data_IF_839273364741
#
_entry.id   IF_839273364741
#
_cell.length_a   1.000
_cell.length_b   1.000
_cell.length_c   1.000
_cell.angle_alpha   90.00
_cell.angle_beta   90.00
_cell.angle_gamma   90.00
#
_symmetry.space_group_name_H-M   'P 1'
#
loop_
_entity.id
_entity.type
_entity.pdbx_description
1 polymer ?
#
# COMPACT_ATOMS: atom_id res chain seq x y z
N UNK A 1 26.13 -1.51 0.21
CA UNK A 1 26.03 0.41 1.01
C UNK A 1 24.70 0.38 1.47
N UNK A 2 23.69 0.31 2.48
CA UNK A 2 22.92 0.72 3.37
C UNK A 2 22.45 2.38 2.65
N UNK A 3 21.66 2.33 2.10
CA UNK A 3 21.31 3.99 1.73
C UNK A 3 20.69 4.63 3.04
N UNK A 4 21.59 5.60 3.00
CA UNK A 4 21.03 5.93 4.60
C UNK A 4 19.24 6.60 4.46
N UNK A 5 18.56 6.36 5.87
CA UNK A 5 17.61 6.77 5.31
C UNK A 5 17.55 8.25 6.10
N UNK A 6 16.98 8.86 5.50
CA UNK A 6 16.94 10.66 5.57
C UNK A 6 15.47 10.59 6.40
N UNK A 7 15.69 11.96 7.22
CA UNK A 7 15.58 12.15 8.93
C UNK A 7 14.69 13.55 8.01
N UNK A 8 13.04 13.56 8.57
CA UNK A 8 11.82 14.11 8.10
C UNK A 8 12.01 15.46 9.68
N UNK A 9 12.52 16.37 9.85
CA UNK A 9 12.27 17.19 11.00
C UNK A 9 11.70 17.64 11.83
N UNK A 10 11.47 17.26 12.89
CA UNK A 10 10.50 17.30 14.12
C UNK A 10 9.50 16.29 13.90
N UNK A 11 9.65 15.01 13.41
CA UNK A 11 9.02 13.77 13.13
C UNK A 11 9.72 12.61 14.61
N UNK A 12 9.35 12.40 15.05
CA UNK A 12 10.08 11.47 15.93
C UNK A 12 8.80 10.31 16.23
N UNK A 13 9.51 9.24 16.11
CA UNK A 13 9.00 7.99 16.15
C UNK A 13 9.51 7.30 17.45
N UNK A 14 8.91 5.98 17.93
CA UNK A 14 8.80 5.34 19.12
C UNK A 14 8.35 4.24 19.12
N UNK A 15 8.96 2.88 19.68
CA UNK A 15 8.22 1.80 19.06
C UNK A 15 8.24 0.91 20.88
N UNK A 16 7.58 0.05 20.76
CA UNK A 16 7.60 -0.74 21.47
C UNK A 16 6.70 -1.97 21.61
N UNK A 17 6.96 -3.27 22.11
CA UNK A 17 5.89 -4.62 22.65
C UNK A 17 5.16 -4.40 23.12
N UNK A 18 3.56 -4.78 22.80
CA UNK A 18 2.79 -5.24 23.29
C UNK A 18 2.53 -6.33 24.29
N UNK A 19 3.65 -6.91 24.41
CA UNK A 19 3.54 -8.64 24.94
C UNK A 19 2.32 -9.28 25.08
N UNK A 20 1.43 -9.25 23.59
CA UNK A 20 0.32 -10.11 22.79
C UNK A 20 1.11 -10.90 22.05
N UNK A 21 0.68 -10.94 20.98
CA UNK A 21 0.67 -11.98 19.64
C UNK A 21 2.41 -12.41 19.23
N UNK A 22 3.06 -11.17 19.36
CA UNK A 22 4.16 -11.66 18.81
C UNK A 22 5.29 -11.71 19.83
N UNK A 23 4.89 -11.25 21.59
CA UNK A 23 5.89 -11.69 22.37
C UNK A 23 6.55 -10.49 22.16
N UNK A 24 7.86 -10.66 22.32
CA UNK A 24 8.82 -9.32 22.83
C UNK A 24 9.02 -8.76 21.69
N UNK A 25 8.53 -9.23 19.89
CA UNK A 25 8.57 -8.39 19.33
C UNK A 25 8.47 -6.94 19.08
N UNK A 26 8.54 -5.79 19.03
CA UNK A 26 8.21 -4.54 18.98
C UNK A 26 6.70 -4.51 18.01
N UNK A 27 5.64 -4.43 18.22
CA UNK A 27 4.02 -4.30 17.23
C UNK A 27 3.51 -3.06 17.75
N UNK A 28 4.09 -2.02 18.45
CA UNK A 28 3.37 -0.86 18.52
C UNK A 28 3.89 0.10 18.43
N UNK A 29 3.68 1.46 17.23
CA UNK A 29 4.33 2.16 16.99
C UNK A 29 3.53 3.92 17.15
N UNK A 30 4.20 4.33 17.77
CA UNK A 30 3.89 6.38 18.46
C UNK A 30 4.98 7.09 17.57
N UNK A 31 4.15 7.51 16.44
CA UNK A 31 5.07 8.88 15.40
C UNK A 31 4.12 10.18 16.58
N UNK A 32 4.93 11.10 16.62
CA UNK A 32 4.31 12.47 17.05
C UNK A 32 4.90 13.10 15.65
N UNK A 33 3.95 14.09 15.12
CA UNK A 33 3.88 15.35 14.45
C UNK A 33 4.07 16.97 14.91
N UNK A 34 4.83 17.68 14.53
CA UNK A 34 4.91 19.10 14.95
C UNK A 34 3.50 19.15 14.02
N UNK A 35 3.40 20.96 14.73
CA UNK A 35 1.75 21.79 14.38
C UNK A 35 1.94 21.80 13.13
N UNK A 36 3.44 22.45 12.08
CA UNK A 36 3.33 22.49 11.56
C UNK A 36 3.15 21.55 9.97
N UNK A 37 2.90 19.82 10.55
CA UNK A 37 3.18 19.29 9.68
C UNK A 37 1.24 19.06 9.07
N UNK A 38 1.27 18.92 7.98
CA UNK A 38 -0.16 18.57 7.63
C UNK A 38 -0.21 17.02 6.65
N UNK A 39 -1.20 16.62 6.88
CA UNK A 39 -1.57 15.02 6.56
C UNK A 39 -2.68 15.31 5.92
N UNK A 40 -2.79 14.25 4.57
CA UNK A 40 -3.47 13.66 4.22
C UNK A 40 -3.69 12.24 4.28
N UNK A 41 -5.18 11.47 4.70
CA UNK A 41 -5.02 10.15 5.26
C UNK A 41 -6.44 9.57 3.70
N UNK A 42 -5.76 8.30 2.94
CA UNK A 42 -7.06 7.89 2.67
C UNK A 42 -7.44 6.37 3.20
N UNK A 43 -8.52 5.64 3.00
CA UNK A 43 -8.95 4.67 4.14
C UNK A 43 -9.30 4.05 3.51
N UNK A 44 -9.48 2.79 3.79
CA UNK A 44 -10.43 1.52 2.98
C UNK A 44 -11.84 1.76 2.57
N UNK A 45 -12.65 1.28 1.12
CA UNK A 45 -13.57 1.01 1.18
C UNK A 45 -14.85 0.08 1.58
N UNK A 46 -14.26 -0.87 2.22
CA UNK A 46 -14.44 -2.17 2.68
C UNK A 46 -15.76 -1.22 3.74
N UNK A 47 -17.08 -1.99 3.60
CA UNK A 47 -18.18 -1.84 4.22
C UNK A 47 -17.58 -1.93 6.10
N UNK A 48 -16.99 -2.99 6.13
CA UNK A 48 -16.44 -3.71 7.57
C UNK A 48 -15.30 -2.90 7.79
N UNK A 49 -15.28 -1.55 8.08
CA UNK A 49 -14.32 -0.72 9.00
C UNK A 49 -14.05 -1.09 9.99
N UNK A 50 -12.74 -1.07 10.53
CA UNK A 50 -12.00 -0.90 11.55
C UNK A 50 -12.70 -0.14 12.39
N UNK A 51 -12.71 -0.46 13.97
CA UNK A 51 -13.29 0.82 14.93
C UNK A 51 -12.27 1.40 14.98
N UNK A 52 -10.44 1.58 14.32
CA UNK A 52 -9.66 2.58 14.24
C UNK A 52 -9.56 3.37 13.21
N UNK A 53 -10.18 2.51 11.94
CA UNK A 53 -10.33 3.63 10.69
C UNK A 53 -11.82 4.26 11.20
N UNK A 54 -12.75 3.95 11.64
CA UNK A 54 -13.97 5.16 12.15
C UNK A 54 -13.44 6.09 12.86
N UNK A 55 -12.89 5.90 13.82
CA UNK A 55 -12.01 6.46 14.39
C UNK A 55 -11.47 7.95 14.25
N UNK A 56 -10.30 7.15 13.35
CA UNK A 56 -9.24 8.32 12.43
C UNK A 56 -10.36 9.21 11.81
N UNK A 57 -11.08 8.67 10.97
CA UNK A 57 -11.85 9.39 9.71
C UNK A 57 -12.79 10.21 10.63
N UNK A 58 -13.43 10.44 12.04
CA UNK A 58 -14.01 10.98 12.55
C UNK A 58 -13.21 12.12 13.25
N UNK A 59 -11.82 11.64 14.18
CA UNK A 59 -11.16 12.94 14.32
C UNK A 59 -10.49 13.67 13.70
N UNK A 60 -10.15 12.99 12.31
CA UNK A 60 -9.79 14.08 10.93
C UNK A 60 -10.58 14.78 10.88
N UNK A 61 -11.44 14.73 10.83
CA UNK A 61 -12.89 15.37 10.44
C UNK A 61 -12.76 16.53 11.38
N UNK A 62 -12.54 16.22 13.03
CA UNK A 62 -12.46 17.10 14.01
C UNK A 62 -11.15 17.96 14.65
N UNK A 63 -10.22 17.73 14.21
CA UNK A 63 -8.42 17.88 14.25
C UNK A 63 -8.52 19.34 14.09
N UNK A 64 -7.84 19.98 15.03
CA UNK A 64 -7.42 21.32 15.09
C UNK A 64 -6.16 21.64 14.31
N UNK A 65 -5.71 22.75 14.12
CA UNK A 65 -4.35 23.01 13.72
C UNK A 65 -3.21 22.78 14.74
N UNK A 66 -3.19 21.78 15.03
CA UNK A 66 -2.17 21.23 16.14
C UNK A 66 -0.63 20.30 15.91
N UNK A 67 -0.48 20.03 17.18
CA UNK A 67 0.66 18.77 17.22
C UNK A 67 -0.50 17.49 17.17
N UNK A 68 0.37 16.39 16.38
CA UNK A 68 -0.54 14.89 16.22
C UNK A 68 0.23 14.18 16.45
N UNK A 69 -0.56 12.77 17.06
CA UNK A 69 0.31 11.22 17.20
C UNK A 69 -0.47 10.85 16.23
N UNK A 70 -0.42 9.69 15.82
CA UNK A 70 -0.65 8.24 15.20
C UNK A 70 -0.19 7.46 16.18
N UNK A 71 -1.13 6.61 16.28
CA UNK A 71 -1.08 5.49 17.06
C UNK A 71 -1.11 4.02 16.37
N UNK A 72 -0.41 3.23 15.97
CA UNK A 72 -0.27 1.92 15.22
C UNK A 72 -0.04 0.71 15.83
N UNK A 73 -0.72 -0.12 15.98
CA UNK A 73 -0.35 -1.39 16.73
C UNK A 73 -0.83 -2.30 15.38
N UNK A 74 -0.18 -3.67 15.28
CA UNK A 74 0.09 -4.81 14.66
C UNK A 74 -0.30 -5.72 15.54
N UNK A 75 -0.63 -6.82 14.62
CA UNK A 75 -0.86 -7.95 15.57
C UNK A 75 -2.87 -8.48 16.01
N UNK A 76 -3.67 -7.37 15.88
CA UNK A 76 -4.64 -7.08 16.68
C UNK A 76 -5.44 -5.52 15.28
N UNK A 77 -6.09 -6.15 14.57
CA UNK A 77 -7.22 -5.61 13.79
C UNK A 77 -8.11 -4.65 14.31
N UNK A 78 -8.49 -5.11 15.32
CA UNK A 78 -9.80 -4.27 16.24
C UNK A 78 -10.68 -4.14 14.99
N UNK A 79 -10.77 -4.51 14.05
CA UNK A 79 -12.42 -5.20 13.17
C UNK A 79 -13.10 -6.48 13.67
N UNK A 80 -14.19 -6.04 13.31
CA UNK A 80 -15.37 -6.75 13.93
C UNK A 80 -15.66 -6.86 15.24
N UNK A 81 -15.38 -6.52 15.70
CA UNK A 81 -15.38 -6.44 17.32
C UNK A 81 -16.39 -5.70 18.11
N UNK A 82 -17.37 -5.23 17.69
CA UNK A 82 -18.55 -4.19 17.76
C UNK A 82 -18.24 -2.96 18.35
N UNK A 83 -19.21 -2.50 19.13
CA UNK A 83 -19.48 -1.32 20.05
C UNK A 83 -17.53 -1.34 21.36
N UNK A 84 -17.16 -2.66 21.90
CA UNK A 84 -16.75 -2.75 22.36
C UNK A 84 -15.11 -2.08 22.18
N UNK A 85 -15.00 -3.43 20.67
CA UNK A 85 -13.94 -2.18 19.66
C UNK A 85 -13.80 -0.88 19.27
N UNK A 86 -14.58 -0.01 19.72
CA UNK A 86 -14.99 1.46 19.48
C UNK A 86 -14.77 1.56 20.79
N UNK A 87 -15.17 1.74 21.78
CA UNK A 87 -15.12 1.83 23.61
C UNK A 87 -13.71 1.79 23.73
N UNK A 88 -12.74 0.62 23.07
CA UNK A 88 -11.51 0.53 23.29
C UNK A 88 -10.57 1.16 22.48
N UNK A 89 -11.07 1.82 21.45
CA UNK A 89 -9.62 2.77 20.72
C UNK A 89 -10.11 4.26 21.22
N UNK A 90 -11.52 4.34 21.66
CA UNK A 90 -11.55 5.76 22.17
C UNK A 90 -10.65 5.96 23.71
N UNK A 91 -10.57 4.48 24.12
CA UNK A 91 -10.43 4.88 25.41
C UNK A 91 -8.70 5.22 25.34
N UNK A 92 -8.28 4.26 24.52
CA UNK A 92 -6.21 4.38 24.68
C UNK A 92 -6.29 5.77 23.51
N UNK A 93 -6.74 6.12 22.99
CA UNK A 93 -6.82 7.19 22.50
C UNK A 93 -7.00 8.62 23.59
N UNK A 94 -7.69 8.55 24.43
CA UNK A 94 -8.03 9.34 25.09
C UNK A 94 -7.05 9.82 26.44
N UNK A 95 -6.64 8.26 26.71
CA UNK A 95 -5.50 8.26 27.95
C UNK A 95 -3.86 8.82 27.02
N UNK A 96 -3.58 8.29 25.52
CA UNK A 96 -2.58 8.79 25.41
C UNK A 96 -2.48 10.31 24.64
N UNK A 97 -3.71 10.81 24.70
CA UNK A 97 -3.87 12.28 24.29
C UNK A 97 -3.51 13.22 25.72
N UNK A 98 -4.58 12.82 26.86
CA UNK A 98 -3.72 13.34 28.16
C UNK A 98 -2.44 12.80 27.94
N UNK A 99 -1.70 11.97 28.20
CA UNK A 99 -0.22 11.78 28.18
C UNK A 99 0.71 12.18 27.41
N UNK A 100 0.28 12.79 25.95
CA UNK A 100 1.31 13.59 24.96
C UNK A 100 0.55 15.18 24.99
N UNK A 101 -0.20 15.50 26.17
CA UNK A 101 -0.60 16.83 26.06
C UNK A 101 -1.46 17.24 25.05
N UNK A 102 -2.37 16.86 24.10
CA UNK A 102 -2.86 16.40 23.17
C UNK A 102 -4.54 16.68 23.50
N UNK A 103 -5.17 17.37 22.45
CA UNK A 103 -6.93 16.96 21.72
C UNK A 103 -6.69 15.73 21.66
N UNK A 104 -7.98 15.04 22.08
CA UNK A 104 -8.08 13.67 21.72
C UNK A 104 -8.49 13.42 19.88
N UNK A 105 -9.04 14.46 19.41
CA UNK A 105 -8.96 14.70 18.30
C UNK A 105 -7.56 14.76 17.08
N UNK A 106 -6.80 15.04 17.64
CA UNK A 106 -5.46 14.70 16.96
C UNK A 106 -4.63 13.54 17.45
N UNK A 107 -5.04 12.58 18.51
CA UNK A 107 -4.59 11.22 17.96
C UNK A 107 -5.69 10.16 17.36
N UNK A 108 -4.75 10.01 15.91
CA UNK A 108 -4.99 9.54 15.02
C UNK A 108 -4.84 7.46 15.19
N UNK A 109 -5.59 6.94 15.55
CA UNK A 109 -5.56 5.15 15.53
C UNK A 109 -5.26 4.53 14.16
N UNK A 110 -4.85 3.63 14.02
CA UNK A 110 -4.25 2.60 12.93
C UNK A 110 -4.30 1.82 13.71
N UNK A 111 -4.62 0.21 13.12
CA UNK A 111 -4.45 -1.05 13.32
C UNK A 111 -4.32 -1.79 12.57
N UNK A 112 -3.58 -3.24 12.86
CA UNK A 112 -3.21 -4.21 11.99
C UNK A 112 -3.36 -5.95 12.38
N UNK A 113 -3.89 -7.00 11.37
CA UNK A 113 -3.40 -7.96 12.37
C UNK A 113 -5.13 -8.80 12.34
N UNK A 114 -5.44 -9.65 13.33
CA UNK A 114 -6.11 -10.85 13.36
C UNK A 114 -7.53 -9.73 13.24
N UNK A 115 -8.79 -10.20 12.46
CA UNK A 115 -9.68 -9.72 12.60
C UNK A 115 -11.03 -10.65 13.65
N UNK A 116 -11.79 -10.12 14.30
CA UNK A 116 -12.51 -10.68 15.12
C UNK A 116 -12.23 -10.95 16.76
N UNK A 117 -10.77 -10.71 16.83
CA UNK A 117 -10.35 -11.02 18.27
C UNK A 117 -10.72 -10.04 19.01
N UNK A 118 -11.02 -10.37 20.30
CA UNK A 118 -10.57 -9.35 21.29
C UNK A 118 -9.58 -7.82 21.68
N UNK A 119 -9.93 -7.01 21.52
CA UNK A 119 -8.48 -5.94 21.60
C UNK A 119 -7.71 -6.24 22.90
N UNK A 120 -6.93 -6.12 22.95
CA UNK A 120 -6.39 -6.39 24.53
C UNK A 120 -5.60 -4.87 24.58
N UNK A 121 -6.58 -4.20 24.88
CA UNK A 121 -6.59 -2.68 25.28
C UNK A 121 -5.37 -2.00 26.26
N UNK A 122 -4.90 -2.13 27.92
CA UNK A 122 -4.11 -2.04 28.62
C UNK A 122 -3.02 -2.66 28.07
N UNK A 123 -2.68 -3.57 27.12
CA UNK A 123 -1.39 -4.14 27.04
C UNK A 123 -0.70 -2.91 25.88
N UNK A 124 -1.81 -2.98 24.47
CA UNK A 124 -1.52 -1.80 24.01
C UNK A 124 -1.30 -0.55 24.37
N UNK A 125 -2.18 0.12 25.31
CA UNK A 125 -1.75 1.07 25.82
C UNK A 125 -0.60 1.44 26.78
N UNK A 126 -0.08 0.68 27.62
CA UNK A 126 1.16 0.28 28.17
C UNK A 126 2.09 0.62 27.45
N UNK A 127 2.66 -0.50 25.91
CA UNK A 127 2.92 -0.18 24.99
C UNK A 127 3.40 0.88 24.31
N UNK A 128 2.09 2.01 24.28
CA UNK A 128 2.33 3.15 23.55
C UNK A 128 3.21 4.22 24.42
N UNK A 129 2.83 4.20 25.87
CA UNK A 129 3.26 4.88 26.70
C UNK A 129 4.70 4.32 26.86
N UNK A 130 5.47 3.16 26.79
CA UNK A 130 6.61 2.76 26.54
C UNK A 130 7.67 3.37 25.17
N UNK A 131 6.43 3.52 24.51
CA UNK A 131 6.97 4.17 22.38
C UNK A 131 7.36 5.76 22.72
N UNK A 132 6.54 6.30 24.11
CA UNK A 132 6.32 7.78 24.15
C UNK A 132 7.77 8.04 24.55
N UNK A 133 8.53 6.74 26.13
CA UNK A 133 9.56 7.11 26.14
C UNK A 133 10.63 7.15 25.43
N UNK A 134 10.61 6.28 24.30
CA UNK A 134 11.83 5.80 23.23
C UNK A 134 11.72 7.01 21.83
N UNK A 135 10.72 8.13 22.10
CA UNK A 135 10.62 9.02 20.81
C UNK A 135 12.37 9.23 20.23
N UNK A 136 12.54 9.47 18.77
CA UNK A 136 13.66 9.79 18.40
C UNK A 136 13.43 9.74 16.54
N UNK A 137 13.52 10.54 16.68
CA UNK A 137 13.87 10.85 14.54
C UNK A 137 14.82 10.17 13.85
N UNK A 138 15.31 9.26 14.71
CA UNK A 138 16.44 8.16 14.21
C UNK A 138 15.18 6.73 13.70
N UNK A 139 14.01 6.63 14.68
CA UNK A 139 13.75 4.94 14.33
C UNK A 139 12.46 4.79 13.22
N UNK A 140 13.37 5.61 12.40
CA UNK A 140 12.79 4.87 10.72
C UNK A 140 12.43 3.44 10.65
N UNK A 141 13.32 2.65 10.59
CA UNK A 141 13.86 1.54 10.41
C UNK A 141 12.75 0.30 11.24
N UNK A 142 12.70 0.66 12.51
CA UNK A 142 12.41 0.20 13.80
C UNK A 142 10.54 0.38 13.72
N UNK A 143 10.44 1.42 13.07
CA UNK A 143 8.88 1.98 12.77
C UNK A 143 8.37 1.04 11.58
N UNK A 144 9.20 0.88 10.59
CA UNK A 144 8.78 -0.04 9.89
C UNK A 144 8.64 -1.45 10.12
N UNK A 145 9.45 -1.74 10.99
CA UNK A 145 9.67 -3.44 11.64
C UNK A 145 8.86 -3.37 12.73
N UNK A 146 7.78 -2.33 13.19
CA UNK A 146 6.87 -2.32 14.38
C UNK A 146 5.56 -2.90 13.35
N UNK A 147 5.69 -2.60 12.05
CA UNK A 147 3.92 -2.83 11.91
C UNK A 147 3.80 -3.51 11.06
N UNK A 148 4.96 -4.62 10.84
CA UNK A 148 4.65 -5.78 10.07
C UNK A 148 4.02 -7.15 10.66
N UNK A 149 3.03 -8.13 10.19
CA UNK A 149 2.32 -9.17 10.45
C UNK A 149 2.82 -10.21 9.52
N UNK A 150 2.16 -10.34 8.54
CA UNK A 150 3.09 -11.88 7.91
C UNK A 150 4.25 -11.41 7.12
N UNK A 151 4.34 -10.26 6.81
CA UNK A 151 5.28 -9.63 5.78
C UNK A 151 6.89 -10.43 6.47
N UNK A 152 7.76 -10.78 5.34
CA UNK A 152 9.03 -11.20 5.94
C UNK A 152 10.06 -9.76 6.24
N UNK A 153 9.87 -9.51 5.49
CA UNK A 153 11.03 -7.56 5.33
C UNK A 153 10.26 -6.70 5.73
N UNK A 154 11.04 -5.71 6.40
CA UNK A 154 10.77 -4.16 6.39
C UNK A 154 10.32 -3.38 4.89
N UNK A 155 9.62 -2.88 4.73
CA UNK A 155 9.50 -2.33 2.91
C UNK A 155 9.40 -0.32 3.71
N UNK A 156 10.62 0.07 3.12
CA UNK A 156 10.70 1.24 3.48
C UNK A 156 12.27 1.78 2.33
N UNK A 157 11.41 2.96 1.47
CA UNK A 157 12.49 3.80 0.78
C UNK A 157 12.64 5.46 1.27
N UNK A 158 13.77 5.79 1.23
CA UNK A 158 14.04 7.23 1.42
C UNK A 158 14.95 7.79 0.29
N UNK A 159 14.28 8.91 -0.46
CA UNK A 159 15.71 9.77 -1.13
C UNK A 159 15.66 11.55 -0.55
N UNK A 160 16.75 11.59 -1.15
CA UNK A 160 16.52 13.37 -1.70
C UNK A 160 16.59 13.39 -2.96
N UNK A 161 16.26 14.46 -3.16
CA UNK A 161 15.80 15.01 -4.47
C UNK A 161 15.85 16.62 -4.65
N UNK A 162 16.43 16.68 -5.65
CA UNK A 162 17.15 18.42 -6.19
C UNK A 162 16.23 18.86 -6.96
N UNK A 163 15.13 19.86 -6.11
CA UNK A 163 14.34 20.52 -7.28
C UNK A 163 14.87 21.97 -7.38
N UNK A 164 15.07 22.21 -8.27
CA UNK A 164 15.87 23.72 -8.61
C UNK A 164 17.14 23.75 -7.26
N UNK A 165 17.05 24.81 -6.69
CA UNK A 165 17.72 24.87 -5.86
C UNK A 165 17.74 24.21 -4.29
N UNK A 166 16.63 23.73 -4.10
CA UNK A 166 16.41 23.29 -2.74
C UNK A 166 16.65 21.51 -2.91
N UNK A 167 16.72 21.49 -1.85
CA UNK A 167 16.76 19.63 -1.34
C UNK A 167 15.58 19.25 -0.79
N UNK A 168 14.87 18.52 -1.39
CA UNK A 168 14.12 17.38 -0.21
C UNK A 168 14.24 16.25 -0.31
N UNK A 169 13.67 15.81 1.24
CA UNK A 169 13.97 14.75 1.18
C UNK A 169 12.59 13.35 1.84
N UNK A 170 12.28 12.55 1.35
CA UNK A 170 11.15 11.83 0.64
C UNK A 170 11.45 10.49 2.31
N UNK A 171 10.66 10.16 3.19
CA UNK A 171 11.13 9.06 3.53
C UNK A 171 9.53 8.28 4.14
N UNK A 172 9.50 6.99 3.12
CA UNK A 172 8.31 6.20 3.25
C UNK A 172 8.23 4.54 3.81
N UNK A 173 8.05 4.23 4.44
CA UNK A 173 7.36 2.66 4.67
C UNK A 173 6.09 2.16 4.76
N UNK A 174 5.85 1.19 4.39
CA UNK A 174 4.62 0.55 4.25
C UNK A 174 4.79 -0.61 4.61
N UNK A 175 3.61 -1.60 4.92
CA UNK A 175 3.39 -3.22 5.39
C UNK A 175 2.40 -3.77 4.80
N UNK A 176 2.42 -4.98 4.26
CA UNK A 176 1.32 -5.89 3.50
C UNK A 176 1.74 -7.24 3.02
N UNK A 177 1.46 -8.26 2.98
CA UNK A 177 2.04 -9.41 1.81
C UNK A 177 0.62 -10.34 1.61
N UNK A 178 -0.45 -10.27 2.33
CA UNK A 178 -1.71 -10.76 1.78
C UNK A 178 -3.09 -10.03 2.10
N UNK A 179 -4.10 -10.09 1.66
CA UNK A 179 -5.07 -9.51 1.55
C UNK A 179 -5.23 -7.92 1.15
N UNK A 180 -4.79 -8.21 -0.33
CA UNK A 180 -4.27 -7.12 -1.01
C UNK A 180 -5.10 -6.81 -1.96
N UNK A 181 -6.28 -6.14 -2.38
CA UNK A 181 -6.87 -5.89 -3.90
C UNK A 181 -7.01 -4.19 -3.43
N UNK A 182 -6.84 -3.40 -4.87
CA UNK A 182 -7.43 -1.42 -4.23
C UNK A 182 -8.52 -1.56 -4.64
N UNK A 183 -9.09 -1.02 -3.66
CA UNK A 183 -10.29 0.34 -3.97
C UNK A 183 -10.27 1.07 -2.40
N UNK A 184 -8.84 2.25 -2.50
CA UNK A 184 -8.31 2.59 -1.58
C UNK A 184 -7.62 1.61 -0.52
N UNK A 185 -6.52 1.36 -0.94
CA UNK A 185 -5.03 0.47 -0.29
C UNK A 185 -5.64 -0.71 0.71
N UNK A 186 -5.31 -1.84 0.47
CA UNK A 186 -5.46 -3.21 1.20
C UNK A 186 -3.57 -3.15 2.21
N UNK A 187 -3.41 -1.67 2.70
CA UNK A 187 -2.17 -1.81 3.52
C UNK A 187 -2.62 -0.95 4.49
N UNK A 188 -0.83 -0.69 5.25
CA UNK A 188 -0.74 0.48 6.05
C UNK A 188 0.81 1.22 5.52
N UNK A 189 0.34 2.59 4.92
CA UNK A 189 1.49 3.41 4.31
C UNK A 189 1.60 4.52 5.20
N UNK A 190 3.32 5.22 5.22
CA UNK A 190 3.37 6.18 5.92
C UNK A 190 4.30 6.62 5.42
N UNK A 191 4.04 8.03 4.51
CA UNK A 191 5.18 8.36 3.74
C UNK A 191 5.13 10.04 4.02
N UNK A 192 6.20 10.42 4.35
CA UNK A 192 6.77 11.51 4.53
C UNK A 192 7.98 12.65 3.94
N UNK A 193 7.17 13.57 3.89
CA UNK A 193 8.18 14.97 2.90
C UNK A 193 8.29 16.33 3.93
N UNK A 194 9.60 16.63 3.59
CA UNK A 194 10.14 17.51 4.04
C UNK A 194 9.70 18.97 3.02
N UNK A 195 8.77 19.13 3.02
CA UNK A 195 8.40 20.48 2.52
C UNK A 195 7.20 20.77 2.72
N UNK A 196 6.52 22.07 2.52
CA UNK A 196 5.44 22.70 2.62
C UNK A 196 4.76 22.99 1.82
N UNK A 197 3.44 22.34 1.72
CA UNK A 197 2.80 22.79 0.38
C UNK A 197 1.02 23.09 0.94
N UNK A 198 0.39 23.51 0.50
CA UNK A 198 -1.26 23.53 1.05
C UNK A 198 -1.92 22.22 1.09
N UNK A 199 -3.16 22.54 1.70
CA UNK A 199 -3.80 21.15 2.39
C UNK A 199 -4.48 20.46 0.69
N UNK A 200 -5.15 21.44 0.04
CA UNK A 200 -5.27 20.83 -1.23
C UNK A 200 -4.73 20.51 -2.22
N UNK A 201 -3.34 20.50 -2.55
CA UNK A 201 -2.25 19.98 -3.56
C UNK A 201 -1.42 18.82 -2.96
N UNK A 202 -1.64 19.07 -1.43
CA UNK A 202 -1.76 17.84 -0.27
C UNK A 202 -2.42 16.33 -0.62
N UNK A 203 -3.42 17.01 -0.98
CA UNK A 203 -4.93 15.87 -0.86
C UNK A 203 -4.80 15.44 -1.97
N UNK A 204 -4.72 16.40 -3.46
CA UNK A 204 -4.42 15.94 -4.63
C UNK A 204 -3.51 15.31 -4.73
N UNK A 205 -2.11 15.51 -4.60
CA UNK A 205 -0.72 14.50 -4.95
C UNK A 205 -0.71 13.52 -4.15
N UNK A 206 -1.51 13.15 -3.35
CA UNK A 206 -1.52 11.77 -2.19
C UNK A 206 -2.86 11.21 -3.06
N UNK A 207 -3.76 11.22 -3.44
CA UNK A 207 -4.82 10.69 -4.54
C UNK A 207 -4.30 10.48 -6.05
N UNK A 208 -3.85 11.39 -6.76
CA UNK A 208 -3.25 10.82 -7.79
C UNK A 208 -1.39 9.84 -7.63
N UNK A 209 -0.98 9.63 -6.05
CA UNK A 209 0.08 9.02 -6.17
C UNK A 209 -0.63 7.84 -5.87
N UNK A 210 -1.75 7.60 -4.92
CA UNK A 210 -2.38 6.05 -4.89
C UNK A 210 -2.70 5.54 -6.33
N UNK A 211 -3.51 6.61 -6.72
CA UNK A 211 -4.22 6.03 -8.51
C UNK A 211 -2.97 4.96 -9.60
N UNK A 212 -1.71 5.23 -9.24
CA UNK A 212 -1.07 5.07 -10.05
C UNK A 212 0.00 4.09 -9.36
N UNK A 213 -0.33 3.65 -8.03
CA UNK A 213 0.79 2.79 -6.98
C UNK A 213 -0.10 1.67 -6.35
N UNK A 214 -0.60 2.05 -4.99
CA UNK A 214 -1.00 1.38 -4.48
C UNK A 214 -2.64 0.66 -4.60
N UNK A 215 -3.27 1.49 -5.41
CA UNK A 215 -4.59 1.40 -6.59
C UNK A 215 -4.17 0.53 -7.57
N UNK A 216 -2.88 0.15 -8.25
CA UNK A 216 -2.56 -0.48 -9.12
C UNK A 216 -1.81 -2.31 -9.38
N UNK A 217 -1.92 -2.47 -7.73
CA UNK A 217 -1.44 -3.83 -7.28
C UNK A 217 -2.67 -4.64 -6.94
N UNK A 218 -2.34 -6.19 -6.81
CA UNK A 218 -3.20 -6.88 -6.12
C UNK A 218 -2.27 -8.49 -5.54
N UNK A 219 -2.88 -9.34 -4.71
CA UNK A 219 -2.25 -10.37 -4.55
C UNK A 219 -3.48 -11.09 -4.71
N UNK A 220 -4.49 -10.92 -3.79
CA UNK A 220 -5.48 -12.31 -3.83
C UNK A 220 -7.16 -11.72 -4.22
N UNK A 221 -6.91 -10.31 -4.25
CA UNK A 221 -8.03 -9.60 -4.79
C UNK A 221 -9.12 -9.62 -3.72
N UNK A 222 -8.84 -9.22 -2.18
CA UNK A 222 -9.33 -9.45 -1.26
C UNK A 222 -8.89 -8.00 -0.77
N UNK A 223 -10.19 -7.52 -0.13
CA UNK A 223 -9.53 -5.98 0.51
C UNK A 223 -10.54 -5.53 2.16
N UNK A 224 -9.08 -5.14 2.58
CA UNK A 224 -8.63 -5.32 4.26
C UNK A 224 -10.11 -3.94 5.08
N UNK A 225 -10.71 -4.45 6.11
CA UNK A 225 -10.95 -3.39 7.02
C UNK A 225 -10.16 -2.30 7.32
N UNK A 226 -9.10 -2.72 7.13
CA UNK A 226 -8.00 -1.38 8.74
C UNK A 226 -7.27 -0.58 7.29
N UNK A 227 -7.28 -1.15 6.13
CA UNK A 227 -6.16 -0.25 5.26
C UNK A 227 -6.40 1.69 5.69
N UNK A 228 -4.68 1.68 5.22
CA UNK A 228 -4.56 3.32 5.38
C UNK A 228 -3.39 4.04 4.55
N UNK A 229 -3.75 5.07 4.24
CA UNK A 229 -2.51 5.17 3.49
C UNK A 229 -2.30 7.52 4.07
N UNK A 230 -1.45 7.26 4.25
CA UNK A 230 -0.83 8.72 5.19
C UNK A 230 0.31 9.36 4.54
N UNK A 231 -0.40 10.55 3.79
CA UNK A 231 0.95 11.44 3.31
C UNK A 231 0.87 12.72 4.56
N UNK A 232 2.41 12.71 4.63
CA UNK A 232 2.46 13.82 5.72
C UNK A 232 3.75 14.84 5.09
N UNK A 233 3.48 16.34 5.03
CA UNK A 233 4.59 17.17 4.91
C UNK A 233 4.76 18.02 6.05
N UNK A 234 6.12 18.32 6.29
CA UNK A 234 7.00 19.15 7.10
C UNK A 234 7.76 19.62 6.68
N UNK A 235 7.62 20.80 6.21
CA UNK A 235 8.97 21.87 5.56
C UNK A 235 9.01 23.06 6.61
N UNK A 236 10.25 23.60 6.07
CA UNK A 236 9.93 25.33 7.06
C UNK A 236 9.42 26.33 5.63
N UNK A 237 9.83 27.48 5.86
CA UNK A 237 9.46 28.51 4.87
C UNK A 237 10.14 27.93 3.67
N UNK A 238 11.60 27.55 3.36
CA UNK A 238 12.28 28.25 2.45
C UNK A 238 12.08 26.87 2.05
N UNK A 239 11.47 26.15 2.13
CA UNK A 239 10.70 24.50 1.10
C UNK A 239 9.18 24.70 1.19
N UNK A 240 9.23 25.94 0.92
CA UNK A 240 7.35 26.59 0.65
C UNK A 240 7.22 26.29 -0.94
N UNK A 241 6.01 25.76 -1.08
CA UNK A 241 6.06 25.15 -2.44
C UNK A 241 4.55 25.80 -3.08
N UNK A 242 4.66 26.88 -4.30
CA UNK A 242 3.26 27.20 -4.72
C UNK A 242 1.98 26.55 -5.44
N UNK A 243 1.10 26.30 -5.23
CA UNK A 243 0.11 25.73 -5.69
C UNK A 243 0.61 25.44 -7.52
N UNK A 244 0.21 24.37 -7.84
CA UNK A 244 0.23 24.17 -9.68
C UNK A 244 1.70 24.59 -10.30
N UNK A 245 2.63 24.88 -9.46
CA UNK A 245 4.28 25.31 -10.12
C UNK A 245 4.72 23.89 -10.71
N UNK A 246 5.63 24.64 -11.17
CA UNK A 246 6.80 23.25 -11.58
C UNK A 246 7.29 22.86 -10.78
N UNK A 247 7.33 23.00 -9.45
CA UNK A 247 8.14 22.85 -7.96
C UNK A 247 7.53 21.87 -7.84
N UNK A 248 5.99 22.00 -7.38
CA UNK A 248 4.72 21.60 -7.21
C UNK A 248 4.82 20.16 -8.13
N UNK A 249 4.77 20.63 -9.49
CA UNK A 249 5.09 18.76 -10.19
C UNK A 249 5.79 18.25 -10.37
N UNK A 250 7.15 18.68 -10.04
CA UNK A 250 7.99 18.15 -9.63
C UNK A 250 8.38 17.27 -8.73
N UNK A 251 8.07 17.78 -7.20
CA UNK A 251 7.92 16.72 -6.12
C UNK A 251 6.58 15.94 -6.07
N UNK A 252 5.65 15.95 -6.77
CA UNK A 252 4.45 15.49 -7.01
C UNK A 252 4.81 13.96 -7.95
N UNK A 253 5.98 14.16 -8.80
CA UNK A 253 6.28 12.94 -9.67
C UNK A 253 6.91 12.44 -8.27
N UNK A 254 8.18 12.74 -7.62
CA UNK A 254 8.96 11.88 -6.81
C UNK A 254 8.11 11.37 -5.77
N UNK A 255 7.24 11.68 -5.46
CA UNK A 255 5.69 11.12 -4.58
C UNK A 255 5.73 10.16 -5.23
N UNK A 256 4.91 10.17 -6.20
CA UNK A 256 4.23 9.34 -6.79
C UNK A 256 5.53 8.17 -7.11
N UNK A 257 6.66 8.29 -7.43
CA UNK A 257 7.96 7.14 -7.68
C UNK A 257 7.71 6.27 -5.99
N UNK A 258 8.28 6.95 -5.27
CA UNK A 258 8.35 6.30 -3.77
C UNK A 258 7.58 5.41 -3.73
N UNK A 259 5.69 6.10 -3.68
CA UNK A 259 4.57 4.96 -3.58
C UNK A 259 4.53 3.76 -4.73
N UNK A 260 5.08 3.75 -5.81
CA UNK A 260 5.26 2.72 -6.70
C UNK A 260 6.59 2.13 -6.35
N UNK A 261 7.38 2.27 -6.35
CA UNK A 261 8.34 1.71 -5.57
C UNK A 261 8.12 0.92 -3.89
N UNK A 262 7.58 1.40 -3.06
CA UNK A 262 6.38 1.18 -1.85
C UNK A 262 5.58 -0.17 -2.20
N UNK A 263 4.75 0.15 -3.32
CA UNK A 263 3.78 -1.23 -3.71
C UNK A 263 4.67 -1.99 -4.61
N UNK A 264 5.73 -1.79 -5.55
CA UNK A 264 6.59 -2.52 -5.48
C UNK A 264 7.33 -4.05 -4.63
N UNK A 265 7.06 -3.37 -3.63
CA UNK A 265 8.07 -3.93 -2.42
C UNK A 265 7.48 -4.44 -1.93
N UNK A 266 5.68 -4.49 -1.89
CA UNK A 266 4.73 -5.12 -1.59
C UNK A 266 4.46 -6.41 -2.25
N UNK A 267 4.51 -6.11 -3.26
CA UNK A 267 3.93 -7.51 -4.49
C UNK A 267 5.44 -8.24 -4.26
N UNK A 268 6.65 -7.73 -4.10
CA UNK A 268 7.54 -8.70 -3.87
C UNK A 268 8.22 -9.58 -2.84
N UNK A 269 6.98 -9.05 -1.86
CA UNK A 269 7.05 -10.02 -0.51
C UNK A 269 5.58 -10.46 -0.36
N UNK A 270 5.17 -10.30 -0.98
CA UNK A 270 3.73 -10.67 -1.23
C UNK A 270 3.56 -12.35 -0.51
N UNK A 271 2.77 -12.70 0.17
CA UNK A 271 2.88 -14.22 1.31
C UNK A 271 2.73 -14.87 -0.40
N UNK A 272 3.56 -16.46 -0.27
CA UNK A 272 4.05 -17.29 -1.08
C UNK A 272 4.60 -16.86 -2.44
N UNK A 273 5.10 -15.64 -2.89
CA UNK A 273 5.29 -14.96 -3.93
C UNK A 273 6.48 -15.69 -4.44
N UNK A 274 6.65 -16.24 -5.62
CA UNK A 274 7.91 -16.46 -6.22
C UNK A 274 8.24 -15.89 -7.71
N UNK A 275 7.16 -14.74 -8.15
CA UNK A 275 7.08 -14.55 -9.14
C UNK A 275 6.76 -12.81 -9.23
N UNK A 276 7.41 -12.02 -9.55
CA UNK A 276 6.68 -10.60 -9.87
C UNK A 276 5.82 -10.67 -11.06
N UNK A 277 4.44 -10.36 -11.30
CA UNK A 277 3.69 -10.00 -12.47
C UNK A 277 3.17 -8.43 -12.71
N UNK A 278 3.75 -8.37 -14.04
CA UNK A 278 3.38 -6.89 -14.23
C UNK A 278 2.11 -7.40 -15.82
N UNK A 279 1.22 -6.70 -15.32
CA UNK A 279 -0.04 -6.74 -16.42
C UNK A 279 -0.50 -5.45 -17.40
N UNK A 280 -0.06 -5.09 -18.28
CA UNK A 280 -0.21 -3.76 -18.76
C UNK A 280 -1.08 -4.63 -20.25
N UNK A 281 -2.57 -3.47 -19.84
CA UNK A 281 -3.46 -3.32 -21.04
C UNK A 281 -3.29 -2.16 -22.10
N UNK A 282 -3.41 -2.17 -22.89
CA UNK A 282 -3.67 -1.04 -23.58
C UNK A 282 -4.24 -1.13 -25.15
N UNK A 283 -4.48 0.19 -25.44
CA UNK A 283 -5.77 0.58 -26.73
C UNK A 283 -7.28 0.17 -26.40
N UNK A 284 -7.26 0.35 -24.82
CA UNK A 284 -8.43 0.01 -24.34
C UNK A 284 -9.26 1.30 -24.97
N UNK A 285 -10.90 1.06 -24.52
CA UNK A 285 -11.51 2.16 -24.61
C UNK A 285 -11.88 3.47 -23.67
N UNK A 286 -11.71 2.91 -22.52
CA UNK A 286 -11.74 3.64 -21.64
C UNK A 286 -10.63 2.91 -20.61
N UNK A 287 -10.32 4.18 -19.20
CA UNK A 287 -9.54 3.65 -18.59
C UNK A 287 -10.08 2.84 -17.66
N UNK A 288 -11.29 2.90 -17.37
CA UNK A 288 -12.27 1.74 -16.55
C UNK A 288 -12.05 0.63 -17.33
N UNK A 289 -12.77 0.10 -18.75
CA UNK A 289 -11.80 -0.90 -19.59
C UNK A 289 -10.66 -1.43 -19.06
N UNK A 290 -9.28 -0.49 -19.14
CA UNK A 290 -8.19 -1.22 -18.89
C UNK A 290 -7.79 -1.60 -18.01
N UNK A 291 -8.47 -1.27 -16.67
CA UNK A 291 -8.43 -1.02 -15.37
C UNK A 291 -9.03 -2.62 -15.22
N UNK A 292 -9.99 -2.68 -16.04
CA UNK A 292 -11.45 -3.92 -15.47
C UNK A 292 -10.25 -5.53 -15.83
N UNK A 293 -10.16 -5.26 -17.20
CA UNK A 293 -9.17 -6.40 -18.06
C UNK A 293 -7.61 -6.33 -17.28
N UNK A 294 -7.63 -5.49 -16.85
CA UNK A 294 -6.08 -5.65 -16.13
C UNK A 294 -5.97 -6.58 -15.01
N UNK A 295 -7.52 -6.06 -13.98
CA UNK A 295 -7.61 -6.62 -12.82
C UNK A 295 -8.24 -8.30 -12.78
N UNK A 296 -9.21 -8.29 -13.80
CA UNK A 296 -9.47 -9.46 -14.26
C UNK A 296 -8.57 -10.73 -14.10
N UNK A 297 -7.40 -10.62 -15.11
CA UNK A 297 -6.20 -10.96 -15.24
C UNK A 297 -5.73 -11.56 -14.19
N UNK A 298 -4.92 -10.37 -12.92
CA UNK A 298 -4.45 -10.20 -12.21
C UNK A 298 -5.17 -11.55 -10.88
N UNK A 299 -5.90 -11.12 -10.92
CA UNK A 299 -6.83 -11.84 -9.83
C UNK A 299 -7.43 -13.31 -10.38
N UNK A 300 -7.40 -13.43 -11.70
CA UNK A 300 -7.68 -14.90 -12.13
C UNK A 300 -6.50 -15.78 -11.42
N UNK A 301 -7.24 -17.28 -10.56
CA UNK A 301 -6.58 -18.33 -9.86
C UNK A 301 -5.42 -18.71 -11.06
N UNK A 302 -6.53 -19.39 -12.28
CA UNK A 302 -6.10 -20.29 -13.12
C UNK A 302 -4.30 -19.34 -14.21
N UNK A 303 -4.80 -18.12 -14.49
CA UNK A 303 -3.65 -17.47 -14.56
C UNK A 303 -2.37 -17.47 -13.54
N UNK A 304 -2.56 -16.68 -12.27
CA UNK A 304 -1.39 -16.83 -11.47
C UNK A 304 -0.73 -18.20 -11.04
N UNK A 305 -1.46 -19.53 -10.85
CA UNK A 305 -0.81 -20.62 -10.67
C UNK A 305 -0.21 -21.58 -12.13
N UNK A 306 -0.63 -20.71 -13.35
CA UNK A 306 -0.13 -20.90 -14.34
C UNK A 306 1.60 -20.31 -14.25
N UNK A 307 1.90 -18.84 -14.00
CA UNK A 307 2.37 -18.61 -13.72
C UNK A 307 3.50 -18.89 -12.44
N UNK A 308 3.11 -19.40 -11.30
CA UNK A 308 3.65 -20.06 -10.57
C UNK A 308 4.54 -21.04 -11.46
N UNK A 309 3.57 -22.52 -11.83
CA UNK A 309 4.22 -23.15 -12.68
C UNK A 309 5.15 -22.84 -13.75
N UNK A 310 5.57 -21.63 -14.13
CA UNK A 310 6.42 -21.24 -15.67
C UNK A 310 5.55 -21.86 -16.63
N UNK A 311 4.21 -21.84 -16.68
CA UNK A 311 3.44 -22.18 -17.79
C UNK A 311 2.99 -20.97 -18.79
N UNK A 312 3.32 -21.00 -19.79
CA UNK A 312 3.08 -19.81 -20.63
C UNK A 312 1.66 -20.16 -21.50
N UNK A 313 0.47 -20.21 -20.61
CA UNK A 313 -0.45 -20.55 -20.73
C UNK A 313 -1.96 -19.66 -21.26
N UNK A 314 -1.75 -18.80 -23.03
CA UNK A 314 -1.88 -18.20 -23.44
C UNK A 314 -3.35 -18.28 -23.42
N UNK A 315 -4.59 -19.72 -23.28
CA UNK A 315 -5.33 -19.83 -23.14
C UNK A 315 -6.08 -19.38 -22.40
N UNK A 316 -5.27 -19.83 -20.50
CA UNK A 316 -5.86 -18.78 -19.47
C UNK A 316 -5.95 -17.63 -19.62
N UNK A 317 -5.24 -16.92 -20.02
CA UNK A 317 -4.78 -15.20 -19.87
C UNK A 317 -5.97 -14.67 -21.15
N UNK A 318 -6.38 -15.30 -22.39
CA UNK A 318 -7.10 -14.97 -23.07
C UNK A 318 -8.48 -15.17 -22.68
N UNK A 319 -8.77 -16.26 -21.96
CA UNK A 319 -9.81 -16.70 -21.34
C UNK A 319 -10.41 -15.42 -20.47
N UNK A 320 -9.54 -14.91 -19.22
CA UNK A 320 -9.58 -14.05 -18.59
C UNK A 320 -9.94 -12.72 -18.74
N UNK A 321 -9.12 -12.55 -20.14
CA UNK A 321 -9.65 -11.44 -20.97
C UNK A 321 -11.09 -11.38 -21.66
N UNK A 322 -11.12 -12.49 -22.09
CA UNK A 322 -13.12 -12.51 -22.39
C UNK A 322 -14.46 -12.66 -21.65
N UNK A 323 -13.08 -13.40 -20.26
CA UNK A 323 -14.62 -13.31 -18.99
C UNK A 323 -14.93 -11.75 -18.92
N UNK A 324 -14.27 -10.65 -19.16
CA UNK A 324 -14.78 -9.32 -18.61
C UNK A 324 -15.51 -8.56 -18.85
N UNK A 325 -16.61 -8.17 -18.07
CA UNK A 325 -18.01 -7.48 -18.78
C UNK A 325 -17.72 -6.44 -20.01
N UNK A 326 -16.74 -5.40 -19.74
CA UNK A 326 -16.29 -4.76 -20.51
C UNK A 326 -16.01 -5.20 -21.73
N UNK A 327 -15.75 -6.18 -22.40
CA UNK A 327 -14.85 -6.73 -23.75
C UNK A 327 -15.89 -7.19 -24.57
N UNK A 328 -16.45 -6.69 -25.20
CA UNK A 328 -17.53 -6.88 -26.83
C UNK A 328 -16.99 -8.20 -27.54
N UNK A 329 -15.69 -8.24 -28.03
CA UNK A 329 -15.32 -9.08 -28.45
C UNK A 329 -13.64 -8.66 -28.51
N UNK A 330 -12.96 -10.42 -28.77
CA UNK A 330 -11.79 -11.03 -28.95
C UNK A 330 -10.76 -10.75 -29.96
N UNK A 331 -11.62 -10.89 -31.17
CA UNK A 331 -10.77 -10.58 -32.26
C UNK A 331 -9.85 -10.28 -32.55
N UNK A 332 -9.58 -8.79 -32.47
CA UNK A 332 -8.72 -8.38 -32.01
C UNK A 332 -7.35 -8.01 -31.12
N UNK A 333 -7.68 -8.55 -29.91
CA UNK A 333 -7.16 -8.94 -28.94
C UNK A 333 -5.52 -9.48 -29.51
N UNK A 334 -4.44 -9.16 -28.86
CA UNK A 334 -3.32 -9.54 -28.50
C UNK A 334 -2.81 -9.27 -27.12
N UNK A 335 -1.87 -10.56 -27.23
CA UNK A 335 -0.85 -11.10 -25.99
C UNK A 335 0.35 -11.45 -26.09
N UNK A 336 1.13 -10.60 -25.10
CA UNK A 336 2.84 -11.29 -25.35
C UNK A 336 3.40 -11.27 -23.72
N UNK A 337 4.06 -12.18 -23.55
CA UNK A 337 4.67 -12.50 -22.23
C UNK A 337 6.18 -11.89 -22.54
N UNK A 338 6.72 -11.11 -21.93
CA UNK A 338 8.36 -10.93 -21.72
C UNK A 338 8.79 -10.82 -23.35
N UNK A 339 7.76 -10.25 -24.00
CA UNK A 339 8.42 -10.01 -25.59
C UNK A 339 7.73 -11.14 -26.60
N UNK A 340 7.73 -12.04 -26.02
CA UNK A 340 7.24 -12.89 -26.64
C UNK A 340 5.82 -12.86 -27.12
N UNK A 341 5.81 -13.17 -29.08
CA UNK A 341 4.08 -13.31 -28.94
C UNK A 341 3.41 -14.59 -28.62
N UNK A 342 2.14 -14.20 -28.09
CA UNK A 342 1.47 -15.32 -27.50
C UNK A 342 -0.04 -15.77 -28.64
N UNK A 343 -0.82 -14.50 -28.34
CA UNK A 343 -1.88 -14.64 -29.24
C UNK A 343 -1.85 -13.30 -30.20
N UNK A 344 -2.61 -13.03 -31.89
CA UNK A 344 -3.07 -12.25 -32.08
C UNK A 344 -4.57 -12.71 -32.88
N UNK A 345 -5.00 -11.73 -33.17
CA UNK A 345 -6.79 -11.68 -33.89
C UNK A 345 -6.94 -12.61 -33.07
N UNK A 346 -7.42 -12.44 -31.60
CA UNK A 346 -7.98 -14.01 -30.75
C UNK A 346 -7.74 -14.98 -30.32
N UNK A 347 -6.67 -15.40 -31.65
CA UNK A 347 -6.07 -16.73 -31.59
C UNK A 347 -4.51 -16.92 -31.92
N UNK A 348 -4.24 -18.12 -31.44
CA UNK A 348 -2.24 -18.05 -30.82
C UNK A 348 -2.02 -17.30 -32.59
N UNK A 349 -0.84 -16.71 -32.28
CA UNK A 349 -0.09 -16.09 -32.76
C UNK A 349 1.18 -16.86 -34.08
N UNK A 350 0.78 -16.79 -35.21
CA UNK A 350 1.59 -17.87 -36.25
C UNK A 350 3.23 -17.68 -35.47
N UNK A 351 4.06 -16.47 -35.02
CA UNK A 351 5.32 -16.87 -34.59
C UNK A 351 5.24 -17.37 -33.22
N UNK A 352 4.41 -18.09 -32.83
CA UNK A 352 4.41 -18.45 -31.36
C UNK A 352 5.55 -19.14 -31.21
N UNK A 353 5.95 -19.88 -30.28
CA UNK A 353 6.86 -20.67 -30.07
C UNK A 353 6.55 -21.31 -28.66
N UNK A 354 6.60 -22.32 -28.22
CA UNK A 354 6.64 -23.34 -26.80
C UNK A 354 7.56 -22.68 -26.01
N UNK A 355 8.86 -23.27 -26.67
CA UNK A 355 10.22 -22.95 -26.48
C UNK A 355 10.35 -21.67 -25.55
N UNK A 356 10.29 -20.99 -26.32
CA UNK A 356 10.77 -19.36 -26.29
C UNK A 356 10.09 -18.94 -25.13
N UNK A 357 8.60 -19.22 -25.01
CA UNK A 357 7.75 -18.97 -23.94
C UNK A 357 7.77 -19.42 -23.07
N UNK A 358 8.04 -20.75 -22.40
CA UNK A 358 8.52 -21.49 -21.18
C UNK A 358 9.84 -20.82 -20.55
N UNK A 359 10.70 -20.30 -21.44
CA UNK A 359 12.03 -20.14 -21.04
C UNK A 359 12.15 -18.65 -20.69
N UNK A 360 10.88 -17.02 -21.53
CA UNK A 360 9.91 -16.69 -20.69
C UNK A 360 9.84 -16.68 -19.81
N UNK A 361 8.95 -17.19 -18.81
CA UNK A 361 7.96 -17.89 -17.90
C UNK A 361 9.31 -18.36 -16.59
N UNK A 362 9.97 -18.95 -16.87
CA UNK A 362 10.86 -19.10 -15.91
C UNK A 362 11.74 -17.79 -14.84
N UNK A 363 11.89 -16.44 -15.55
CA UNK A 363 12.24 -15.35 -14.93
C UNK A 363 10.79 -15.31 -13.86
N UNK A 364 11.73 -14.28 -12.82
CA UNK A 364 11.24 -13.73 -11.70
C UNK A 364 10.05 -12.72 -12.38
N UNK A 365 10.92 -12.02 -13.05
CA UNK A 365 9.79 -10.77 -12.98
C UNK A 365 9.44 -11.08 -14.76
N UNK A 366 7.79 -11.02 -15.02
CA UNK A 366 6.81 -11.46 -15.75
C UNK A 366 5.90 -10.69 -16.38
N UNK A 367 6.21 -10.06 -17.78
CA UNK A 367 5.37 -8.63 -18.43
C UNK A 367 4.03 -9.16 -18.96
N UNK A 368 3.37 -9.33 -18.45
CA UNK A 368 2.35 -10.06 -19.65
C UNK A 368 1.84 -8.06 -20.63
N UNK A 369 1.65 -8.31 -21.68
CA UNK A 369 1.34 -7.33 -22.33
C UNK A 369 -0.46 -7.65 -23.29
N UNK A 370 -1.14 -6.90 -23.03
CA UNK A 370 -2.87 -7.27 -23.84
C UNK A 370 -3.11 -5.61 -24.72
N UNK A 371 -2.82 -6.26 -25.60
CA UNK A 371 -3.52 -4.78 -26.25
C UNK A 371 -5.10 -5.12 -27.03
N UNK A 372 -6.27 -4.56 -26.70
CA UNK A 372 -7.01 -4.55 -27.08
C UNK A 372 -7.28 -3.78 -27.62
N UNK A 373 -6.88 -3.16 -28.92
CA UNK A 373 -7.53 -2.20 -30.26
C UNK A 373 -8.62 -1.62 -30.41
N UNK A 374 -9.46 -1.25 -29.18
CA UNK A 374 -10.72 -0.38 -28.73
C UNK A 374 -10.52 1.05 -28.69
N UNK A 375 -9.20 1.61 -28.70
CA UNK A 375 -9.39 3.01 -27.99
C UNK A 375 -7.68 3.02 -28.15
N UNK A 376 -7.74 4.38 -27.33
CA UNK A 376 -6.33 4.60 -26.58
C UNK A 376 -5.84 4.52 -25.04
N UNK A 377 -6.69 4.07 -24.26
CA UNK A 377 -6.71 3.86 -22.54
C UNK A 377 -5.22 3.10 -22.37
N UNK A 378 -5.01 3.54 -21.57
CA UNK A 378 -4.12 2.12 -21.35
C UNK A 378 -3.61 2.01 -19.27
N UNK A 379 -3.69 0.74 -18.89
CA UNK A 379 -3.76 0.73 -17.37
C UNK A 379 -2.75 -0.70 -16.82
N UNK A 380 -1.89 -0.61 -16.13
CA UNK A 380 -0.74 -1.45 -15.65
C UNK A 380 -1.49 -2.19 -13.96
N UNK A 381 -1.21 -2.92 -13.63
CA UNK A 381 -1.26 -4.17 -12.36
C UNK A 381 -0.48 -4.37 -12.23
N UNK A 382 0.71 -4.25 -10.95
CA UNK A 382 1.04 -5.44 -10.30
C UNK A 382 0.74 -6.68 -9.85
N UNK A 383 0.98 -8.00 -10.12
CA UNK A 383 0.46 -9.27 -8.97
C UNK A 383 1.84 -10.04 -8.69
N UNK A 384 1.20 -10.96 -8.24
CA UNK A 384 2.44 -12.29 -7.88
C UNK A 384 1.67 -13.33 -8.10
N UNK A 385 2.57 -13.97 -8.50
CA UNK A 385 1.85 -15.73 -8.91
C UNK A 385 1.23 -16.51 -7.41
N UNK A 386 0.57 -17.45 -7.63
CA UNK A 386 -0.37 -18.00 -6.81
C UNK A 386 0.24 -19.30 -6.58
N UNK A 387 1.52 -19.41 -5.46
CA UNK A 387 2.30 -20.85 -4.96
C UNK A 387 1.14 -21.58 -3.91
N UNK A 388 2.10 -22.69 -4.04
CA UNK A 388 1.38 -23.50 -2.82
C UNK A 388 1.69 -22.80 -0.80
N UNK A 389 3.10 -22.04 -0.44
CA UNK A 389 3.55 -21.42 0.47
C UNK A 389 2.42 -20.31 0.60
N UNK A 390 1.44 -20.07 -0.44
CA UNK A 390 -0.16 -19.13 -0.13
C UNK A 390 -1.12 -19.54 0.43
N UNK A 391 -1.13 -20.66 0.08
CA UNK A 391 -2.43 -21.77 0.80
C UNK A 391 -1.81 -22.42 2.18
N UNK A 392 -0.49 -22.43 2.20
CA UNK A 392 -0.17 -23.04 3.88
C UNK A 392 0.31 -22.43 4.65
N UNK A 393 0.30 -20.53 4.34
CA UNK A 393 0.34 -19.47 5.17
C UNK A 393 -1.14 -19.18 5.29
N UNK A 394 -2.03 -19.03 4.73
CA UNK A 394 -3.25 -18.47 4.90
C UNK A 394 -4.31 -19.61 5.84
N UNK A 395 -3.90 -20.92 5.62
CA UNK A 395 -4.54 -21.82 6.12
C UNK A 395 -4.07 -21.69 7.80
N UNK A 396 -3.06 -21.84 8.16
CA UNK A 396 -2.76 -21.21 9.45
C UNK A 396 -2.53 -19.72 10.25
N UNK A 397 -2.98 -19.13 9.16
CA UNK A 397 -3.11 -17.78 10.26
C UNK A 397 -4.62 -17.40 9.93
N UNK A 398 -5.04 -16.98 10.77
CA UNK A 398 -6.26 -16.52 11.87
C UNK A 398 -6.25 -14.93 10.85
N UNK A 399 -6.97 -14.35 10.00
CA UNK A 399 -7.15 -13.48 9.35
C UNK A 399 -8.26 -12.70 10.33
#
# INVERSE_FOLDING_TARGET
MAKSIQRIENIQLGTASSLTRYGDKEDSLLITLPKTAKVSCQFTNNKLKAAPVKLAIEHLSHSSNGEKAFLINAGNANAATGSQGMRDVKFYCKEMASDLNLKKENIIPFSTGVIGEAFPVNNYLNAFREAKSKLSGKNWLKAANAILTTDTKPKIISKQVKIEKEIYSITGFAKGSGMIRPDFATLLSFVFVDAKVNQRSLNKIHADALDVSFNAITVDGDTSPNDSSVLVVNGNENKSIKPNSKTEKKLAQYIKEIFKELAELLIEDAEGATKKIRISVSKAKSLTQAKSVAFTIAESPLVKTAMFGSDANWGRILSAVGRDRTIETIDDVQISVNGVPLVKKGSIDSKYSEAKATKAMKKREINVQVVLYSGKAEFEVLTSDLSEDYVLINSDYRS
#
